data_IF_772016324462
#
_entry.id   IF_772016324462
#
_cell.length_a   1.000
_cell.length_b   1.000
_cell.length_c   1.000
_cell.angle_alpha   90.00
_cell.angle_beta   90.00
_cell.angle_gamma   90.00
#
_symmetry.space_group_name_H-M   'P 1'
#
loop_
_entity.id
_entity.type
_entity.pdbx_description
1 polymer ?
#
# COMPACT_ATOMS: atom_id res chain seq x y z
N UNK A 1 -6.56 15.78 -12.01
CA UNK A 1 -6.99 15.79 -13.21
C UNK A 1 -6.18 14.23 -13.47
N UNK A 2 -7.24 13.28 -13.65
CA UNK A 2 -7.12 11.73 -13.86
C UNK A 2 -6.67 11.59 -14.93
N UNK A 3 -5.92 10.54 -15.09
CA UNK A 3 -4.89 10.19 -16.42
C UNK A 3 -5.62 9.35 -17.57
N UNK A 4 -5.01 9.62 -18.25
CA UNK A 4 -6.05 8.42 -19.34
C UNK A 4 -5.86 6.93 -19.36
N UNK A 5 -4.91 6.65 -18.68
CA UNK A 5 -4.19 5.72 -18.84
C UNK A 5 -5.47 4.96 -17.72
N UNK A 6 -5.20 6.13 -16.08
CA UNK A 6 -6.33 5.81 -14.99
C UNK A 6 -7.83 5.23 -15.40
N UNK A 7 -8.20 6.29 -16.51
CA UNK A 7 -9.70 5.85 -16.93
C UNK A 7 -9.84 4.63 -17.81
N UNK A 8 -8.66 4.28 -18.92
CA UNK A 8 -8.61 2.62 -19.35
C UNK A 8 -8.53 1.60 -18.56
N UNK A 9 -7.68 1.89 -16.79
CA UNK A 9 -7.95 1.07 -16.10
C UNK A 9 -9.11 0.97 -15.70
N UNK A 10 -9.45 1.85 -15.41
CA UNK A 10 -11.20 1.94 -14.44
C UNK A 10 -12.45 0.93 -15.62
N UNK A 11 -12.01 1.62 -16.86
CA UNK A 11 -12.81 0.53 -17.63
C UNK A 11 -12.90 -0.73 -17.73
N UNK A 12 -11.96 -0.82 -17.96
CA UNK A 12 -11.08 -2.60 -17.47
C UNK A 12 -11.46 -3.25 -16.67
N UNK A 13 -11.19 -2.94 -15.13
CA UNK A 13 -12.28 -3.21 -14.34
C UNK A 13 -13.16 -3.84 -14.09
N UNK A 14 -14.16 -2.37 -14.41
CA UNK A 14 -15.13 -3.05 -14.76
C UNK A 14 -15.86 -3.97 -15.51
N UNK A 15 -15.43 -3.87 -17.06
CA UNK A 15 -15.59 -4.84 -18.19
C UNK A 15 -15.01 -6.02 -17.49
N UNK A 16 -14.23 -6.06 -16.85
CA UNK A 16 -13.65 -7.53 -16.30
C UNK A 16 -14.82 -7.73 -15.04
N UNK A 17 -15.16 -7.51 -14.32
CA UNK A 17 -16.56 -7.62 -13.57
C UNK A 17 -17.37 -7.79 -14.24
N UNK A 18 -18.44 -7.34 -15.19
CA UNK A 18 -19.30 -7.63 -15.52
C UNK A 18 -18.85 -8.96 -16.53
N UNK A 19 -17.76 -9.18 -17.29
CA UNK A 19 -17.45 -10.18 -17.57
C UNK A 19 -17.41 -11.55 -16.76
N UNK A 20 -16.55 -11.62 -15.84
CA UNK A 20 -16.85 -12.61 -14.74
C UNK A 20 -18.50 -12.87 -14.38
N UNK A 21 -19.47 -12.33 -14.17
CA UNK A 21 -20.69 -12.27 -14.13
C UNK A 21 -21.60 -13.09 -15.04
N UNK A 22 -21.01 -12.98 -16.30
CA UNK A 22 -21.41 -14.12 -17.29
C UNK A 22 -21.06 -15.25 -17.45
N UNK A 23 -20.21 -15.73 -16.86
CA UNK A 23 -18.91 -16.80 -16.69
C UNK A 23 -19.89 -17.33 -15.74
N UNK A 24 -19.07 -18.76 -15.49
CA UNK A 24 -19.67 -20.28 -14.48
C UNK A 24 -18.71 -20.56 -14.41
N UNK A 25 -17.82 -21.04 -13.19
CA UNK A 25 -16.45 -22.11 -13.03
C UNK A 25 -15.28 -21.13 -12.55
N UNK A 26 -14.16 -22.03 -12.86
CA UNK A 26 -13.00 -21.31 -12.44
C UNK A 26 -12.48 -20.20 -13.13
N UNK A 27 -12.98 -20.09 -14.34
CA UNK A 27 -13.09 -18.89 -15.71
C UNK A 27 -13.44 -17.36 -15.06
N UNK A 28 -14.83 -17.83 -14.51
CA UNK A 28 -15.27 -16.49 -14.21
C UNK A 28 -14.67 -16.19 -12.88
N UNK A 29 -13.90 -16.74 -11.59
CA UNK A 29 -13.37 -16.60 -10.53
C UNK A 29 -12.00 -15.65 -11.08
N UNK A 30 -11.28 -16.71 -11.99
CA UNK A 30 -9.96 -15.69 -12.35
C UNK A 30 -10.05 -14.65 -12.94
N UNK A 31 -10.79 -14.62 -13.94
CA UNK A 31 -11.16 -13.05 -14.35
C UNK A 31 -12.02 -12.15 -13.18
N UNK A 32 -12.39 -12.48 -11.89
CA UNK A 32 -12.82 -11.38 -11.03
C UNK A 32 -12.09 -11.26 -10.35
N UNK A 33 -10.74 -12.00 -10.03
CA UNK A 33 -9.67 -11.83 -9.17
C UNK A 33 -8.43 -11.02 -9.99
N UNK A 34 -8.62 -11.38 -10.78
CA UNK A 34 -7.57 -10.28 -11.62
C UNK A 34 -8.16 -9.18 -11.97
N UNK A 35 -9.35 -8.82 -12.43
CA UNK A 35 -10.01 -7.10 -12.00
C UNK A 35 -9.86 -6.85 -10.75
N UNK A 36 -10.35 -7.46 -9.76
CA UNK A 36 -9.77 -7.18 -8.14
C UNK A 36 -8.68 -6.48 -7.95
N UNK A 37 -7.29 -7.31 -8.08
CA UNK A 37 -6.07 -7.34 -8.51
C UNK A 37 -5.74 -5.79 -9.10
N UNK A 38 -6.13 -5.99 -10.35
CA UNK A 38 -5.65 -4.33 -11.02
C UNK A 38 -6.74 -3.29 -10.09
N UNK A 39 -7.68 -2.97 -9.71
CA UNK A 39 -7.95 -1.97 -8.97
C UNK A 39 -7.07 -1.91 -7.65
N UNK A 40 -6.72 -3.02 -7.28
CA UNK A 40 -5.71 -2.86 -5.62
C UNK A 40 -4.54 -2.00 -6.15
N UNK A 41 -4.10 -2.56 -7.62
CA UNK A 41 -3.02 -1.95 -7.76
C UNK A 41 -2.79 -0.62 -8.13
N UNK A 42 -3.76 -0.22 -9.17
CA UNK A 42 -4.59 1.29 -9.57
C UNK A 42 -3.96 2.06 -8.21
N UNK A 43 -5.01 1.41 -6.56
CA UNK A 43 -5.14 2.68 -5.82
C UNK A 43 -3.32 2.60 -5.15
N UNK A 44 -2.79 1.60 -5.30
CA UNK A 44 -1.72 1.38 -4.76
C UNK A 44 -0.40 2.16 -5.44
N UNK A 45 -0.62 2.29 -6.71
CA UNK A 45 0.23 3.15 -7.81
C UNK A 45 -0.26 4.52 -7.14
N UNK A 46 -1.44 5.09 -7.01
CA UNK A 46 -1.90 6.40 -7.03
C UNK A 46 -1.78 6.87 -5.59
N UNK A 47 -1.59 6.07 -4.47
CA UNK A 47 -1.46 6.62 -3.39
C UNK A 47 0.27 6.86 -3.24
N UNK A 48 1.47 5.95 -3.74
CA UNK A 48 2.65 6.29 -4.05
C UNK A 48 2.94 7.03 -5.00
N UNK A 49 2.35 7.75 -5.91
CA UNK A 49 2.55 8.87 -6.89
C UNK A 49 2.57 9.98 -6.08
N UNK A 50 1.52 9.97 -5.09
CA UNK A 50 0.96 10.91 -4.61
C UNK A 50 2.27 11.44 -3.39
N UNK A 51 2.40 10.40 -2.37
CA UNK A 51 3.63 10.45 -1.51
C UNK A 51 4.98 10.42 -2.05
N UNK A 52 5.14 10.22 -3.43
CA UNK A 52 6.36 10.91 -4.41
C UNK A 52 6.22 12.10 -4.90
N UNK A 53 5.22 12.49 -4.93
CA UNK A 53 5.01 13.99 -4.82
C UNK A 53 5.57 14.95 -4.09
N UNK A 54 4.94 14.37 -3.31
CA UNK A 54 4.92 15.18 -1.54
C UNK A 54 6.36 15.01 -1.18
N UNK A 55 7.28 13.70 -1.28
CA UNK A 55 8.70 13.92 -1.17
C UNK A 55 9.14 14.59 -2.06
N UNK A 56 8.90 14.75 -3.16
CA UNK A 56 9.84 15.93 -4.02
C UNK A 56 9.39 17.39 -4.03
N UNK A 57 8.33 17.25 -3.93
CA UNK A 57 7.95 18.92 -2.94
C UNK A 57 8.71 19.55 -1.68
N UNK A 58 8.74 18.40 -0.78
CA UNK A 58 9.72 18.82 0.05
C UNK A 58 11.08 18.27 0.33
N UNK A 59 12.02 17.97 -0.78
CA UNK A 59 13.09 18.12 -1.33
C UNK A 59 13.65 19.80 -1.94
N UNK A 60 12.79 20.24 -2.23
CA UNK A 60 12.36 21.45 -3.13
C UNK A 60 12.45 22.64 -2.29
N UNK A 61 11.17 22.32 -1.35
CA UNK A 61 11.53 23.67 -0.27
C UNK A 61 12.59 23.57 0.63
N UNK A 62 12.95 22.47 0.84
CA UNK A 62 14.17 22.17 2.00
C UNK A 62 15.32 22.38 1.13
N UNK A 63 15.83 22.54 0.52
CA UNK A 63 16.27 22.96 -0.50
C UNK A 63 16.80 24.48 -0.63
N UNK A 64 15.76 25.07 -0.90
CA UNK A 64 15.64 26.34 -0.87
C UNK A 64 15.72 27.06 0.29
N UNK A 65 15.53 26.56 1.37
CA UNK A 65 15.76 26.96 2.92
C UNK A 65 17.18 26.38 2.98
N UNK A 66 17.66 25.82 2.71
CA UNK A 66 18.88 25.39 3.03
C UNK A 66 20.10 26.35 2.37
N UNK A 67 19.65 27.12 1.33
CA UNK A 67 20.43 28.21 0.15
C UNK A 67 19.74 29.18 1.17
N UNK A 68 18.87 29.62 1.46
CA UNK A 68 18.52 30.88 2.40
C UNK A 68 19.04 31.27 3.61
N UNK A 69 19.10 30.27 4.60
CA UNK A 69 19.98 30.25 5.30
C UNK A 69 21.26 30.49 5.62
N UNK A 70 21.50 29.75 4.52
CA UNK A 70 23.40 30.02 4.28
C UNK A 70 23.82 31.58 3.91
N UNK A 71 22.76 31.97 2.81
CA UNK A 71 23.21 33.19 2.42
C UNK A 71 23.04 34.58 3.66
N UNK A 72 22.39 34.12 4.43
CA UNK A 72 22.25 34.95 5.71
C UNK A 72 22.52 34.91 7.37
N UNK A 73 23.72 33.88 6.79
CA UNK A 73 24.60 32.61 7.73
C UNK A 73 23.53 32.82 9.32
N UNK A 74 22.60 32.08 9.45
CA UNK A 74 21.73 31.66 9.99
C UNK A 74 21.84 30.10 10.56
N UNK A 75 21.38 29.38 11.67
CA UNK A 75 21.57 28.09 11.96
C UNK A 75 20.58 27.11 11.28
N UNK A 76 21.34 26.30 10.49
CA UNK A 76 20.79 25.15 10.17
C UNK A 76 19.75 23.97 10.59
N UNK A 77 19.22 24.53 11.76
CA UNK A 77 18.73 23.56 12.53
C UNK A 77 17.03 22.74 12.09
N UNK A 78 16.19 23.50 11.44
CA UNK A 78 15.19 23.74 10.58
C UNK A 78 14.96 22.71 9.66
N UNK A 79 15.85 22.40 8.79
CA UNK A 79 16.21 20.85 8.28
C UNK A 79 15.91 20.18 8.96
N UNK A 80 17.26 19.58 10.06
CA UNK A 80 16.84 18.43 10.41
C UNK A 80 15.43 18.28 11.19
N UNK A 81 14.87 18.92 11.72
CA UNK A 81 13.75 18.97 12.36
C UNK A 81 12.89 18.67 11.29
N UNK A 82 12.27 19.25 10.29
CA UNK A 82 11.38 18.75 8.64
C UNK A 82 11.64 17.34 8.31
N UNK A 83 13.16 16.82 8.38
CA UNK A 83 13.12 15.40 8.43
C UNK A 83 12.33 14.81 8.97
N UNK A 84 12.60 14.82 10.07
CA UNK A 84 12.06 14.09 11.26
C UNK A 84 10.58 13.92 11.01
N UNK A 85 9.88 14.81 10.33
CA UNK A 85 8.42 14.99 10.20
C UNK A 85 8.31 14.49 9.05
N UNK A 86 8.92 14.06 8.13
CA UNK A 86 8.68 12.92 6.91
C UNK A 86 7.90 11.76 7.04
N UNK A 87 6.76 11.92 6.72
CA UNK A 87 5.41 10.51 6.41
C UNK A 87 5.42 9.88 5.18
N UNK A 88 5.99 8.52 5.16
CA UNK A 88 5.27 7.43 4.43
C UNK A 88 4.00 6.95 4.13
N UNK A 89 3.28 7.22 4.25
CA UNK A 89 1.84 6.61 4.90
C UNK A 89 1.39 5.59 3.81
N UNK A 90 1.81 5.63 2.45
CA UNK A 90 1.29 4.53 1.50
C UNK A 90 2.63 3.60 1.78
N UNK A 91 3.42 3.98 1.73
CA UNK A 91 4.86 2.97 1.68
C UNK A 91 4.23 1.94 2.98
N UNK A 92 3.86 2.51 3.99
CA UNK A 92 4.23 2.02 5.58
C UNK A 92 2.68 1.15 5.70
N UNK A 93 1.96 1.76 4.87
CA UNK A 93 0.94 0.28 4.41
C UNK A 93 1.08 -0.42 3.79
N UNK A 94 2.14 -0.55 2.67
CA UNK A 94 2.51 -1.06 1.96
C UNK A 94 3.26 -2.60 2.60
N UNK A 95 3.93 -2.51 3.42
CA UNK A 95 4.82 -2.67 4.55
C UNK A 95 4.32 -3.49 5.18
N UNK A 96 2.79 -2.77 6.15
CA UNK A 96 2.16 -4.10 7.01
C UNK A 96 1.44 -4.63 6.07
N UNK A 97 1.11 -4.39 4.88
CA UNK A 97 0.49 -5.57 4.11
C UNK A 97 0.97 -6.93 3.61
N UNK A 98 2.70 -6.59 3.43
CA UNK A 98 3.73 -7.33 3.04
C UNK A 98 3.89 -8.55 4.47
N UNK A 99 3.60 -7.62 5.81
CA UNK A 99 4.21 -8.78 7.04
C UNK A 99 3.04 -9.51 6.87
N UNK A 100 1.30 -9.07 7.14
CA UNK A 100 0.53 -9.51 7.23
C UNK A 100 0.90 -10.85 6.02
N UNK A 101 0.84 -10.60 4.57
CA UNK A 101 1.24 -12.15 3.79
C UNK A 101 2.22 -12.92 4.31
N UNK A 102 3.06 -12.20 4.75
CA UNK A 102 3.89 -13.19 5.53
C UNK A 102 4.06 -14.45 6.53
N UNK A 103 3.04 -13.28 7.52
CA UNK A 103 2.49 -14.14 8.25
C UNK A 103 1.27 -15.31 8.28
N UNK A 104 0.45 -15.27 7.36
CA UNK A 104 -0.17 -16.04 6.40
C UNK A 104 0.25 -16.84 5.89
N UNK A 105 1.55 -16.62 4.95
CA UNK A 105 1.99 -17.55 4.36
C UNK A 105 2.94 -18.77 5.54
N UNK A 106 3.33 -17.99 6.48
CA UNK A 106 4.11 -18.68 7.81
C UNK A 106 2.90 -20.01 8.38
N UNK A 107 1.57 -19.47 8.81
CA UNK A 107 0.47 -20.18 9.07
C UNK A 107 0.09 -21.48 7.98
N UNK A 108 0.25 -21.03 6.93
CA UNK A 108 -0.32 -22.35 5.61
C UNK A 108 0.86 -23.74 6.38
N UNK A 109 1.63 -23.30 6.32
CA UNK A 109 3.00 -24.56 6.30
C UNK A 109 2.33 -25.53 7.48
N UNK A 110 1.71 -24.98 8.65
CA UNK A 110 0.82 -25.98 9.64
C UNK A 110 -0.02 -27.24 9.66
N UNK A 111 -0.23 -27.15 8.34
CA UNK A 111 -1.15 -27.88 7.62
C UNK A 111 -2.25 -27.62 8.35
N UNK A 112 -3.53 -28.59 8.83
CA UNK A 112 -4.95 -28.26 9.09
C UNK A 112 -4.88 -29.65 9.36
N UNK A 113 -5.94 -29.85 10.63
CA UNK A 113 -7.06 -30.92 11.19
C UNK A 113 -6.55 -31.41 12.33
N UNK A 114 -6.01 -30.81 13.14
CA UNK A 114 -5.28 -31.04 14.63
C UNK A 114 -6.07 -29.02 14.83
N UNK A 115 -6.52 -29.35 16.26
CA UNK A 115 -6.70 -28.32 17.33
C UNK A 115 -5.54 -27.04 17.09
N UNK A 116 -3.88 -28.17 17.26
CA UNK A 116 -3.21 -26.93 17.31
C UNK A 116 -2.51 -26.15 16.25
N UNK A 117 -2.76 -26.73 14.77
CA UNK A 117 -2.92 -26.41 13.59
C UNK A 117 -3.68 -25.14 13.26
N UNK A 118 -5.08 -25.24 13.88
CA UNK A 118 -6.23 -24.89 13.23
C UNK A 118 -6.21 -23.29 14.69
N UNK A 119 -5.93 -23.66 15.79
CA UNK A 119 -5.61 -22.39 16.50
C UNK A 119 -4.64 -21.66 16.19
N UNK A 120 -3.40 -21.84 15.23
CA UNK A 120 -2.05 -21.31 14.69
C UNK A 120 -2.53 -20.39 13.69
N UNK A 121 -3.77 -20.83 12.75
CA UNK A 121 -4.14 -20.21 11.60
C UNK A 121 -5.27 -19.29 12.16
N UNK A 122 -5.51 -19.15 13.04
CA UNK A 122 -7.02 -18.26 13.42
C UNK A 122 -5.71 -17.13 14.19
N UNK A 123 -5.41 -17.40 15.03
CA UNK A 123 -3.99 -16.77 15.54
C UNK A 123 -3.42 -15.44 14.15
N UNK A 124 -2.80 -16.53 13.54
CA UNK A 124 -2.04 -16.06 12.33
C UNK A 124 -3.07 -15.39 11.52
N UNK A 125 -4.31 -15.57 11.27
CA UNK A 125 -5.19 -14.17 10.44
C UNK A 125 -5.48 -13.05 10.96
N UNK A 126 -5.80 -13.08 13.04
CA UNK A 126 -5.68 -11.75 13.86
C UNK A 126 -4.97 -11.55 13.97
N UNK A 127 -3.81 -11.94 13.77
CA UNK A 127 -2.74 -10.91 13.90
C UNK A 127 -1.93 -10.36 12.56
N UNK A 128 -2.06 -10.60 11.50
CA UNK A 128 -2.37 -10.45 10.08
C UNK A 128 -3.40 -9.19 9.89
N UNK A 129 -4.40 -9.66 10.31
CA UNK A 129 -5.48 -8.38 10.19
C UNK A 129 -5.45 -7.02 11.04
N UNK A 130 -4.44 -7.36 12.87
CA UNK A 130 -3.36 -6.05 13.22
C UNK A 130 -2.48 -5.74 12.29
N UNK A 131 -1.51 -6.62 11.72
CA UNK A 131 -0.61 -5.54 11.62
C UNK A 131 -1.04 -4.69 10.01
N UNK A 132 -2.73 -4.96 9.38
CA UNK A 132 -3.12 -4.21 8.23
C UNK A 132 -3.52 -2.71 8.78
N UNK A 133 -3.88 -3.22 10.07
CA UNK A 133 -4.56 -1.82 11.24
C UNK A 133 -3.22 -1.08 11.55
N UNK A 134 -2.08 -1.30 11.14
CA UNK A 134 -1.26 -0.46 11.84
C UNK A 134 -0.75 -0.56 13.30
N UNK A 135 -0.21 0.01 13.91
CA UNK A 135 -0.14 0.44 15.50
C UNK A 135 -1.01 1.69 15.67
N UNK A 136 -2.53 1.29 16.15
CA UNK A 136 -2.78 2.61 17.02
C UNK A 136 -2.44 3.20 18.13
N UNK A 137 -1.04 3.90 18.18
CA UNK A 137 -0.83 4.75 19.48
C UNK A 137 -1.07 5.75 18.90
#
# INVERSE_FOLDING_TARGET
>A
MESMAEGMIKDLVASGHALADDMTGAPSVLIRCLAAQLEVQLVRANALAAENAGLKKFCKDAAFDADYEAELGMERGGFSDALNEIKTPATDAFLAEVRAQGVEMFSEKFGGGTLISDMVKEVAKDFAAQLRKGVQS
#
